data_IF_131864625287
#
_entry.id   IF_131864625287
#
_cell.length_a   1.000
_cell.length_b   1.000
_cell.length_c   1.000
_cell.angle_alpha   90.00
_cell.angle_beta   90.00
_cell.angle_gamma   90.00
#
_symmetry.space_group_name_H-M   'P 1'
#
loop_
_entity.id
_entity.type
_entity.pdbx_description
1 polymer ?
#
# COMPACT_ATOMS: atom_id res chain seq x y z
N UNK A 1 -1.35 4.34 20.15
CA UNK A 1 -1.67 2.64 20.84
C UNK A 1 -0.49 1.83 21.22
N UNK A 2 -0.59 1.31 22.70
CA UNK A 2 0.63 0.53 22.93
C UNK A 2 0.25 -0.76 23.22
N UNK A 3 1.36 -1.06 21.96
CA UNK A 3 0.64 -3.07 22.08
C UNK A 3 1.69 -3.45 23.01
N UNK A 4 1.00 -4.19 24.07
CA UNK A 4 1.51 -5.12 24.83
C UNK A 4 2.48 -5.82 24.45
N UNK A 5 3.98 -5.60 24.77
CA UNK A 5 5.35 -6.70 24.66
C UNK A 5 4.82 -8.28 24.95
N UNK A 6 3.94 -8.65 25.47
CA UNK A 6 3.60 -10.50 25.39
C UNK A 6 2.73 -10.17 24.44
N UNK A 7 2.04 -9.77 23.97
CA UNK A 7 1.09 -9.98 22.71
C UNK A 7 2.07 -9.79 21.21
N UNK A 8 3.45 -9.60 21.52
CA UNK A 8 3.92 -9.72 20.52
C UNK A 8 5.02 -10.49 20.56
N UNK A 9 5.20 -10.75 21.81
CA UNK A 9 6.34 -12.27 21.66
C UNK A 9 5.54 -13.22 21.57
N UNK A 10 4.07 -13.57 21.80
CA UNK A 10 3.36 -14.41 21.43
C UNK A 10 3.31 -14.54 19.93
N UNK A 11 2.63 -13.60 19.45
CA UNK A 11 1.88 -13.41 17.92
C UNK A 11 3.28 -14.10 16.80
N UNK A 12 4.49 -13.70 16.88
CA UNK A 12 5.71 -13.14 16.38
C UNK A 12 6.83 -14.73 17.00
N UNK A 13 6.62 -15.51 18.39
CA UNK A 13 7.38 -16.35 18.70
C UNK A 13 8.76 -15.66 19.20
N UNK A 14 8.87 -14.61 19.12
CA UNK A 14 10.27 -13.76 19.44
C UNK A 14 10.33 -13.14 20.42
N UNK A 15 11.71 -13.22 21.44
CA UNK A 15 11.82 -12.22 22.35
C UNK A 15 11.79 -11.20 22.12
N UNK A 16 10.89 -10.02 22.81
CA UNK A 16 11.16 -8.62 22.25
C UNK A 16 11.35 -7.84 23.51
N UNK A 17 12.83 -7.20 23.42
CA UNK A 17 13.81 -6.31 24.87
C UNK A 17 12.41 -5.12 24.48
N UNK A 18 13.04 -4.58 25.20
CA UNK A 18 12.27 -2.31 25.45
C UNK A 18 12.68 -1.97 24.26
N UNK A 19 14.39 -1.68 23.88
CA UNK A 19 15.04 -1.24 22.77
C UNK A 19 14.15 -1.78 21.46
N UNK A 20 13.48 -2.66 21.38
CA UNK A 20 12.99 -3.45 19.96
C UNK A 20 11.98 -2.41 19.94
N UNK A 21 11.14 -1.69 19.86
CA UNK A 21 10.44 -0.71 19.65
C UNK A 21 10.03 0.37 19.89
N UNK A 22 11.91 0.77 20.02
CA UNK A 22 12.18 2.54 20.41
C UNK A 22 12.26 3.22 18.75
N UNK A 23 11.81 4.27 18.93
CA UNK A 23 11.58 5.21 17.83
C UNK A 23 12.67 4.95 16.76
N UNK A 24 14.22 5.03 17.06
CA UNK A 24 15.04 4.95 16.02
C UNK A 24 15.18 3.25 15.62
N UNK A 25 14.63 2.31 16.53
CA UNK A 25 14.90 1.25 15.81
C UNK A 25 13.42 0.86 14.74
N UNK A 26 12.45 1.93 15.07
CA UNK A 26 11.11 1.62 14.43
C UNK A 26 11.73 2.67 12.85
N UNK A 27 12.09 3.91 13.22
CA UNK A 27 12.87 4.51 12.12
C UNK A 27 13.50 3.37 11.07
N UNK A 28 14.65 2.99 11.25
CA UNK A 28 15.67 2.37 10.51
C UNK A 28 14.71 0.90 9.84
N UNK A 29 13.81 0.50 10.30
CA UNK A 29 12.85 -0.68 9.46
C UNK A 29 12.11 0.52 8.85
N UNK A 30 11.81 1.43 9.03
CA UNK A 30 10.87 2.26 8.03
C UNK A 30 11.76 2.78 6.92
N UNK A 31 12.68 3.23 7.00
CA UNK A 31 14.06 3.25 6.50
C UNK A 31 14.49 2.14 5.29
N UNK A 32 14.67 0.79 5.85
CA UNK A 32 14.78 0.10 5.44
C UNK A 32 14.62 -0.11 4.21
N UNK A 33 12.82 -0.51 4.49
CA UNK A 33 11.91 -0.98 3.97
C UNK A 33 11.56 -0.07 2.79
N UNK A 34 11.29 1.06 2.78
CA UNK A 34 11.39 2.14 2.16
C UNK A 34 12.32 1.75 0.59
N UNK A 35 13.37 1.73 0.77
CA UNK A 35 14.65 1.79 0.53
C UNK A 35 14.55 0.23 -0.73
N UNK A 36 14.04 -1.00 0.22
CA UNK A 36 14.05 -1.97 -0.71
C UNK A 36 12.52 -2.61 -1.18
N UNK A 37 12.43 -1.45 -2.96
CA UNK A 37 11.07 -1.88 -2.87
C UNK A 37 10.71 -2.96 -3.51
N UNK A 38 11.56 -4.28 -3.94
CA UNK A 38 11.05 -5.33 -4.37
C UNK A 38 10.77 -6.01 -2.91
N UNK A 39 11.54 -6.11 -1.80
CA UNK A 39 10.92 -6.83 -0.64
C UNK A 39 9.81 -6.39 -0.54
N UNK A 40 9.46 -5.03 0.07
CA UNK A 40 8.31 -4.47 0.48
C UNK A 40 7.15 -5.22 -0.89
N UNK A 41 7.36 -5.32 -1.90
CA UNK A 41 6.24 -5.28 -3.17
C UNK A 41 6.01 -7.17 -2.36
N UNK A 42 7.28 -7.98 -1.92
CA UNK A 42 6.99 -9.08 -1.92
C UNK A 42 5.97 -9.00 -0.52
N UNK A 43 6.44 -8.92 0.38
CA UNK A 43 5.93 -8.76 1.24
C UNK A 43 4.29 -8.58 1.55
N UNK A 44 3.87 -7.31 0.61
CA UNK A 44 2.31 -7.12 0.48
C UNK A 44 2.02 -8.14 -0.09
N UNK A 45 2.50 -8.56 -1.15
CA UNK A 45 1.85 -9.88 -2.09
C UNK A 45 1.22 -10.80 -0.77
N UNK A 46 2.31 -11.55 0.08
CA UNK A 46 2.00 -12.74 1.17
C UNK A 46 1.10 -12.22 1.39
N UNK A 47 1.62 -11.16 2.29
CA UNK A 47 0.29 -10.83 3.45
C UNK A 47 -0.93 -10.80 2.38
N UNK A 48 -1.67 -10.11 1.22
CA UNK A 48 -2.32 -9.87 0.37
C UNK A 48 -3.16 -11.35 0.25
N UNK A 49 -2.10 -12.34 -0.01
CA UNK A 49 -2.57 -13.70 0.06
C UNK A 49 -3.19 -14.47 1.04
N UNK A 50 -1.99 -14.36 2.23
CA UNK A 50 -2.81 -14.69 3.73
C UNK A 50 -3.85 -14.10 4.32
N UNK A 51 -4.24 -12.60 4.06
CA UNK A 51 -5.71 -12.15 4.13
C UNK A 51 -6.69 -12.52 3.06
N UNK A 52 -6.46 -13.17 1.75
CA UNK A 52 -7.60 -13.88 1.05
C UNK A 52 -7.82 -15.09 1.50
N UNK A 53 -6.92 -15.78 1.34
CA UNK A 53 -7.00 -17.39 2.69
C UNK A 53 -7.38 -17.14 4.11
N UNK A 54 -7.30 -16.21 4.78
CA UNK A 54 -7.54 -16.58 6.29
C UNK A 54 -9.42 -15.93 6.49
N UNK A 55 -9.48 -15.02 5.55
CA UNK A 55 -11.17 -14.46 5.98
C UNK A 55 -11.78 -14.88 4.63
N UNK A 56 -11.12 -16.23 3.58
CA UNK A 56 -12.03 -16.18 2.59
C UNK A 56 -12.51 -15.49 1.54
N UNK A 57 -11.65 -14.46 1.51
CA UNK A 57 -12.27 -13.14 0.78
C UNK A 57 -12.78 -13.48 -0.93
N UNK A 58 -13.68 -13.32 -1.06
CA UNK A 58 -13.94 -13.57 -2.46
C UNK A 58 -13.29 -12.60 -3.68
N UNK A 59 -12.77 -12.95 -4.55
CA UNK A 59 -12.08 -12.47 -5.45
C UNK A 59 -12.75 -12.20 -7.01
N UNK A 60 -14.19 -11.51 -6.90
CA UNK A 60 -14.68 -11.12 -8.06
C UNK A 60 -15.38 -9.57 -8.83
N UNK A 61 -14.73 -9.21 -7.41
CA UNK A 61 -14.81 -7.57 -7.52
C UNK A 61 -13.53 -6.86 -6.70
N UNK A 62 -13.34 -5.73 -7.08
CA UNK A 62 -12.26 -5.11 -6.89
C UNK A 62 -12.16 -3.71 -7.24
N UNK A 63 -11.83 -3.17 -5.95
CA UNK A 63 -12.04 -1.40 -6.07
C UNK A 63 -10.48 -0.71 -6.59
N UNK A 64 -10.29 0.17 -6.99
CA UNK A 64 -9.11 1.15 -6.87
C UNK A 64 -9.38 2.43 -6.98
N UNK A 65 -8.87 2.76 -5.98
CA UNK A 65 -9.21 4.71 -5.56
C UNK A 65 -7.58 5.39 -5.46
N UNK A 66 -7.53 6.29 -5.60
CA UNK A 66 -6.59 7.49 -5.53
C UNK A 66 -7.08 8.49 -4.56
N UNK A 67 -6.13 8.62 -3.93
CA UNK A 67 -6.41 9.98 -2.73
C UNK A 67 -5.04 11.00 -2.66
N UNK A 68 -5.36 12.12 -2.77
CA UNK A 68 -4.57 13.23 -2.79
C UNK A 68 -4.17 13.80 -1.28
N UNK A 69 -3.00 13.78 -0.87
CA UNK A 69 -2.19 14.48 0.31
C UNK A 69 -1.34 15.68 0.45
N UNK A 70 -1.94 16.54 0.68
CA UNK A 70 -1.12 17.82 0.51
C UNK A 70 -0.27 18.45 1.79
N UNK A 71 0.88 18.49 2.08
CA UNK A 71 1.98 18.56 2.91
C UNK A 71 2.55 19.72 2.90
N UNK A 72 2.13 20.83 4.53
CA UNK A 72 3.20 22.15 4.31
C UNK A 72 4.53 21.62 4.64
N UNK A 73 5.75 20.73 3.67
CA UNK A 73 7.19 21.06 3.94
C UNK A 73 7.52 21.15 2.48
N UNK A 74 8.99 21.86 3.04
CA UNK A 74 9.75 22.55 1.78
C UNK A 74 10.23 21.38 0.71
N UNK A 75 10.39 21.87 -0.57
CA UNK A 75 10.54 20.63 -1.12
C UNK A 75 11.89 20.43 -1.31
N UNK A 76 12.60 19.24 -1.28
CA UNK A 76 14.32 18.81 -0.67
C UNK A 76 14.84 19.22 -2.19
N UNK A 77 16.26 19.49 -2.17
CA UNK A 77 16.98 19.38 -2.75
C UNK A 77 17.60 18.42 -3.87
N UNK A 78 16.76 17.68 -3.84
CA UNK A 78 16.51 16.37 -5.23
C UNK A 78 15.26 16.48 -5.49
N UNK A 79 14.98 17.44 -6.39
CA UNK A 79 13.13 16.91 -7.07
C UNK A 79 13.54 16.03 -7.77
N UNK A 80 13.67 15.17 -7.78
CA UNK A 80 13.64 14.27 -9.17
C UNK A 80 13.64 13.01 -8.44
N UNK A 81 13.87 12.70 -7.21
CA UNK A 81 14.05 11.29 -6.31
C UNK A 81 13.11 11.74 -5.16
N UNK A 82 12.20 12.85 -5.67
CA UNK A 82 11.09 13.47 -4.38
C UNK A 82 9.77 12.79 -5.10
N UNK A 83 9.03 12.35 -4.08
CA UNK A 83 7.47 11.47 -4.58
C UNK A 83 6.25 13.29 -4.57
N UNK A 84 6.93 14.63 -3.56
CA UNK A 84 6.12 15.38 -3.83
C UNK A 84 5.89 16.21 -4.82
N UNK A 85 5.40 16.90 -5.65
CA UNK A 85 4.95 17.53 -6.16
C UNK A 85 3.59 18.51 -6.26
N UNK A 86 4.43 19.61 -6.95
CA UNK A 86 2.78 20.39 -7.35
C UNK A 86 1.87 20.12 -8.36
N UNK A 87 0.90 19.78 -7.59
CA UNK A 87 -0.10 19.56 -8.83
C UNK A 87 -1.72 20.18 -8.31
N UNK A 88 -2.45 19.31 -9.31
CA UNK A 88 -3.71 19.60 -8.91
C UNK A 88 -4.32 18.46 -8.07
N UNK A 89 -5.27 19.00 -6.79
CA UNK A 89 -5.53 17.97 -5.69
C UNK A 89 -6.65 18.10 -5.69
N UNK A 90 -7.80 17.17 -5.73
CA UNK A 90 -8.83 17.15 -4.85
C UNK A 90 -9.62 18.46 -3.99
N UNK A 91 -8.42 18.69 -3.16
CA UNK A 91 -8.80 19.93 -1.98
C UNK A 91 -8.43 21.30 -2.68
N UNK A 92 -8.24 21.42 -4.32
CA UNK A 92 -7.74 22.68 -4.97
C UNK A 92 -6.75 23.42 -4.09
N UNK A 93 -6.09 22.53 -3.67
CA UNK A 93 -5.13 23.68 -3.32
C UNK A 93 -3.33 23.26 -3.81
N UNK A 94 -3.38 24.03 -5.23
CA UNK A 94 -2.20 23.88 -6.30
C UNK A 94 -0.98 24.07 -5.41
N UNK A 95 -1.22 25.44 -4.69
CA UNK A 95 0.07 25.98 -3.89
C UNK A 95 0.66 25.15 -3.06
N UNK A 96 0.19 24.01 -2.35
CA UNK A 96 1.03 22.75 -1.67
C UNK A 96 1.53 21.52 -2.42
N UNK A 97 2.38 21.50 -1.90
CA UNK A 97 3.23 19.85 -1.92
C UNK A 97 2.70 18.59 -1.67
N UNK A 98 2.27 17.91 -2.69
CA UNK A 98 1.59 16.84 -2.59
C UNK A 98 1.74 15.66 -3.00
N UNK A 99 1.31 14.03 -2.29
CA UNK A 99 1.65 13.22 -3.11
C UNK A 99 0.12 12.49 -3.13
N UNK A 100 0.44 11.32 -3.97
CA UNK A 100 -1.04 10.05 -4.03
C UNK A 100 -0.53 9.06 -3.45
N UNK A 101 -1.76 8.24 -2.89
CA UNK A 101 -1.77 7.00 -2.06
C UNK A 101 -2.89 6.70 -2.92
N UNK A 102 -2.22 5.76 -3.87
CA UNK A 102 -3.67 4.36 -4.94
C UNK A 102 -4.00 2.93 -3.13
N UNK A 103 -4.95 2.87 -3.36
CA UNK A 103 -4.88 1.87 -3.03
C UNK A 103 -6.25 1.01 -3.78
N UNK A 104 -6.47 -0.75 -3.68
CA UNK A 104 -7.13 -1.24 -4.34
C UNK A 104 -7.61 -2.71 -3.37
N UNK A 105 -8.44 -2.43 -2.94
CA UNK A 105 -9.24 -3.34 -2.42
C UNK A 105 -10.06 -4.70 -3.05
N UNK A 106 -10.46 -5.47 -2.07
CA UNK A 106 -11.65 -6.25 -2.17
C UNK A 106 -13.14 -6.10 -2.04
N UNK A 107 -14.21 -6.24 -2.81
CA UNK A 107 -15.30 -6.61 -2.02
C UNK A 107 -16.00 -7.70 -1.58
N UNK A 108 -16.56 -8.01 -0.91
CA UNK A 108 -17.64 -6.63 -0.07
C UNK A 108 -16.72 -6.16 1.23
N UNK A 109 -15.91 -6.43 2.07
CA UNK A 109 -15.21 -6.31 2.94
C UNK A 109 -14.25 -4.52 2.89
N UNK A 110 -14.23 -4.38 1.96
CA UNK A 110 -12.83 -3.65 1.46
C UNK A 110 -11.69 -3.46 1.56
N UNK A 111 -11.20 -4.89 1.56
CA UNK A 111 -9.95 -5.60 2.40
C UNK A 111 -9.20 -5.11 1.25
N UNK A 112 -7.69 -3.83 1.82
CA UNK A 112 -6.49 -3.39 0.96
C UNK A 112 -5.79 -4.93 0.56
N UNK A 113 -5.87 -4.71 -0.80
CA UNK A 113 -4.26 -5.76 -0.99
C UNK A 113 -3.25 -5.47 -1.77
N UNK A 114 -3.66 -3.92 -2.44
CA UNK A 114 -2.40 -3.56 -2.99
C UNK A 114 -2.47 -2.16 -3.07
N UNK A 115 -1.01 -1.26 -2.76
CA UNK A 115 -1.08 -0.22 -2.04
C UNK A 115 -0.15 0.59 -3.34
N UNK A 116 0.39 1.66 -3.49
CA UNK A 116 1.24 2.38 -4.25
C UNK A 116 1.03 3.93 -3.31
N UNK A 117 2.31 4.23 -3.23
CA UNK A 117 2.77 5.55 -3.69
C UNK A 117 2.94 6.42 -4.59
N UNK A 118 2.33 7.68 -5.08
CA UNK A 118 2.43 8.10 -6.16
C UNK A 118 2.88 9.59 -6.46
N UNK A 119 3.87 10.02 -7.71
CA UNK A 119 3.94 11.46 -7.52
C UNK A 119 3.02 12.69 -7.52
N UNK A 120 2.84 13.58 -6.87
CA UNK A 120 1.29 14.57 -6.85
C UNK A 120 1.05 14.62 -7.88
N UNK A 121 1.64 15.10 -8.83
CA UNK A 121 1.13 15.73 -10.17
C UNK A 121 0.34 14.30 -11.61
N UNK A 122 0.74 13.72 -10.85
CA UNK A 122 0.66 12.37 -12.21
C UNK A 122 -0.89 12.39 -12.49
N UNK A 123 -1.58 11.49 -13.76
CA UNK A 123 -2.68 11.24 -14.11
C UNK A 123 -2.83 9.84 -13.52
N UNK A 124 -4.36 9.41 -13.06
CA UNK A 124 -5.20 8.03 -12.35
C UNK A 124 -5.00 7.13 -13.74
N UNK A 125 -5.78 7.41 -14.97
CA UNK A 125 -5.70 6.74 -16.03
C UNK A 125 -4.76 5.18 -16.14
N UNK A 126 -3.24 5.94 -16.53
CA UNK A 126 -2.22 4.85 -16.60
C UNK A 126 -2.35 3.84 -15.61
N UNK A 127 -2.44 3.99 -14.42
CA UNK A 127 -2.21 3.37 -13.01
C UNK A 127 -3.10 2.07 -12.49
N UNK A 128 -4.50 2.05 -13.14
CA UNK A 128 -5.11 1.24 -13.13
C UNK A 128 -4.94 -0.42 -13.29
N UNK A 129 -4.54 -0.16 -14.95
CA UNK A 129 -4.12 -1.43 -15.19
C UNK A 129 -3.19 -2.31 -14.39
N UNK A 130 -1.59 -1.64 -14.20
CA UNK A 130 -0.27 -2.17 -13.20
C UNK A 130 -1.08 -2.69 -12.11
N UNK A 131 -1.94 -1.66 -11.64
CA UNK A 131 -2.65 -2.14 -10.02
C UNK A 131 -3.63 -3.31 -10.14
N UNK A 132 -4.27 -3.74 -11.51
CA UNK A 132 -5.38 -4.66 -11.55
C UNK A 132 -4.37 -5.88 -11.93
N UNK A 133 -3.40 -6.01 -13.00
CA UNK A 133 -2.36 -7.37 -12.96
C UNK A 133 -1.44 -7.32 -11.86
N UNK A 134 -1.16 -6.41 -10.63
CA UNK A 134 -0.92 -6.68 -9.11
C UNK A 134 -1.79 -7.38 -8.61
N UNK A 135 -3.25 -7.19 -8.54
CA UNK A 135 -4.18 -7.85 -8.15
C UNK A 135 -4.45 -9.16 -8.56
N UNK A 136 -4.55 -9.45 -9.81
CA UNK A 136 -4.82 -10.76 -10.21
C UNK A 136 -3.47 -11.70 -10.37
N UNK A 137 -2.49 -10.85 -10.48
CA UNK A 137 -1.09 -12.20 -10.21
C UNK A 137 -1.34 -12.53 -8.29
N UNK A 138 -1.49 -11.88 -7.42
CA UNK A 138 -1.86 -11.71 -5.93
C UNK A 138 -2.81 -13.08 -5.92
N UNK A 139 -4.13 -12.99 -6.75
CA UNK A 139 -5.31 -13.75 -6.39
C UNK A 139 -5.32 -15.08 -7.34
N UNK A 140 -4.32 -15.29 -8.75
CA UNK A 140 -4.57 -15.82 -9.69
C UNK A 140 -3.66 -17.27 -9.12
N UNK A 141 -2.52 -17.20 -8.43
CA UNK A 141 -1.81 -17.81 -7.14
C UNK A 141 -2.80 -18.90 -6.53
N UNK A 142 -3.30 -18.87 -6.76
CA UNK A 142 -3.98 -19.55 -5.37
C UNK A 142 -5.99 -20.43 -6.43
N UNK A 143 -6.04 -19.74 -7.48
CA UNK A 143 -7.62 -20.26 -8.38
C UNK A 143 -6.65 -21.44 -9.42
N UNK A 144 -6.05 -22.33 -9.60
CA UNK A 144 -5.90 -22.81 -10.87
C UNK A 144 -7.14 -23.79 -11.07
N UNK A 145 -8.35 -23.18 -11.64
CA UNK A 145 -9.49 -23.92 -11.87
C UNK A 145 -10.90 -23.52 -11.89
N UNK A 146 -10.74 -22.19 -11.76
CA UNK A 146 -11.74 -21.09 -11.28
C UNK A 146 -12.01 -19.70 -12.61
N UNK A 147 -12.58 -19.63 -13.68
CA UNK A 147 -12.81 -18.80 -14.70
C UNK A 147 -13.09 -17.61 -13.96
N UNK A 148 -12.60 -16.39 -13.81
CA UNK A 148 -12.84 -15.26 -13.31
C UNK A 148 -13.60 -14.01 -14.14
N UNK A 149 -14.23 -13.13 -14.00
CA UNK A 149 -15.32 -12.49 -14.46
C UNK A 149 -14.57 -10.91 -13.83
N UNK A 150 -13.63 -10.49 -14.35
CA UNK A 150 -13.44 -8.90 -14.13
C UNK A 150 -14.12 -7.68 -14.49
N UNK A 151 -14.90 -6.92 -13.88
CA UNK A 151 -15.99 -5.68 -14.21
C UNK A 151 -14.99 -4.20 -13.82
N UNK A 152 -14.72 -3.72 -15.40
CA UNK A 152 -13.68 -2.32 -15.24
C UNK A 152 -15.04 -1.44 -14.47
N UNK A 153 -14.37 -0.76 -13.69
CA UNK A 153 -15.23 0.67 -13.91
C UNK A 153 -15.84 1.51 -15.17
N UNK A 154 -16.93 1.88 -15.52
CA UNK A 154 -17.40 2.62 -16.20
C UNK A 154 -16.97 4.21 -16.18
#
# INVERSE_FOLDING_TARGET
MQVHRKILELSTGWSIGEKDTSDDRLARVVEELGLQSQARQEIEAKLGRHLIRAYELPTVVARTDTSSFSVNHQQGDSPEENLLRYGYSKDKRPDLLQYRQLVATLDPMGMPLVSATLEGNGADDPLYFPTWQKMVTQSQRQLSGKKQHYVLPV
#
